data_IF_517952560436
#
_entry.id   IF_517952560436
#
_cell.length_a   1.000
_cell.length_b   1.000
_cell.length_c   1.000
_cell.angle_alpha   90.00
_cell.angle_beta   90.00
_cell.angle_gamma   90.00
#
_symmetry.space_group_name_H-M   'P 1'
#
loop_
_entity.id
_entity.type
_entity.pdbx_description
1 polymer ?
#
# COMPACT_ATOMS: atom_id res chain seq x y z
N UNK A 1 6.39 -12.00 15.41
CA UNK A 1 6.23 -11.59 14.03
C UNK A 1 7.61 -11.32 13.68
N UNK A 2 7.59 -10.98 12.48
CA UNK A 2 8.83 -10.78 11.49
C UNK A 2 8.60 -9.04 11.02
N UNK A 3 9.65 -8.34 11.51
CA UNK A 3 9.50 -7.11 10.93
C UNK A 3 8.84 -6.36 9.48
N UNK A 4 9.28 -7.29 8.65
CA UNK A 4 8.81 -7.27 7.43
C UNK A 4 7.64 -7.45 6.95
N UNK A 5 6.73 -8.64 7.48
CA UNK A 5 5.55 -9.08 7.75
C UNK A 5 4.47 -7.80 8.44
N UNK A 6 5.43 -7.30 9.69
CA UNK A 6 4.94 -6.14 10.58
C UNK A 6 4.33 -5.22 9.73
N UNK A 7 5.50 -4.25 9.10
CA UNK A 7 5.55 -3.19 8.03
C UNK A 7 4.69 -3.89 6.69
N UNK A 8 4.82 -5.13 6.39
CA UNK A 8 3.52 -5.07 5.20
C UNK A 8 2.25 -4.91 5.34
N UNK A 9 1.59 -5.46 7.12
CA UNK A 9 0.44 -5.12 7.58
C UNK A 9 0.16 -3.35 7.78
N UNK A 10 1.38 -2.69 8.04
CA UNK A 10 1.18 -1.15 8.50
C UNK A 10 0.83 -1.01 6.99
N UNK A 11 1.36 -1.48 5.99
CA UNK A 11 1.25 -0.81 4.16
C UNK A 11 -0.15 -1.18 4.02
N UNK A 12 -0.51 -2.36 4.30
CA UNK A 12 -1.82 -2.44 3.81
C UNK A 12 -2.72 -1.65 4.17
N UNK A 13 -2.94 -1.76 5.77
CA UNK A 13 -3.72 -0.70 6.53
C UNK A 13 -3.61 0.92 5.72
N UNK A 14 -2.48 1.29 5.40
CA UNK A 14 -2.24 2.54 4.93
C UNK A 14 -2.93 3.21 3.86
N UNK A 15 -2.98 1.86 2.77
CA UNK A 15 -3.11 1.90 1.72
C UNK A 15 -4.94 1.53 1.29
N UNK A 16 -5.46 1.00 2.69
CA UNK A 16 -6.73 0.82 2.72
C UNK A 16 -7.41 2.32 3.23
N UNK A 17 -6.88 3.19 3.75
CA UNK A 17 -7.04 4.60 4.13
C UNK A 17 -6.73 5.04 3.26
N UNK A 18 -6.01 5.07 2.35
CA UNK A 18 -6.13 5.90 1.20
C UNK A 18 -7.07 5.45 -0.07
N UNK A 19 -7.10 4.55 -0.15
CA UNK A 19 -8.96 4.37 -1.04
C UNK A 19 -10.61 4.45 -0.14
N UNK A 20 -10.55 4.68 0.88
CA UNK A 20 -11.31 5.45 1.81
C UNK A 20 -11.56 6.67 1.60
N UNK A 21 -10.21 7.33 1.59
CA UNK A 21 -9.74 8.43 2.35
C UNK A 21 -10.58 9.45 0.45
N UNK A 22 -9.78 8.76 -0.80
CA UNK A 22 -10.36 9.30 -1.90
C UNK A 22 -11.68 8.78 -2.73
N UNK A 23 -12.30 7.88 -2.21
CA UNK A 23 -13.61 7.57 -2.49
C UNK A 23 -14.81 8.52 -1.87
N UNK A 24 -14.13 8.98 -0.61
CA UNK A 24 -14.74 10.23 0.17
C UNK A 24 -14.41 11.22 -0.18
N UNK A 25 -14.20 11.72 -0.76
CA UNK A 25 -13.53 12.85 -1.55
C UNK A 25 -12.06 13.91 -0.03
N UNK A 26 -12.12 12.77 0.83
CA UNK A 26 -10.97 13.27 1.64
C UNK A 26 -9.44 12.96 1.53
N UNK A 27 -9.76 14.53 0.44
CA UNK A 27 -8.53 14.47 -0.59
C UNK A 27 -6.77 14.28 0.13
N UNK A 28 -6.71 15.27 1.27
CA UNK A 28 -5.75 15.76 2.59
C UNK A 28 -5.54 14.18 3.03
N UNK A 29 -6.13 13.86 3.69
CA UNK A 29 -6.41 12.62 4.27
C UNK A 29 -5.60 11.15 3.96
N UNK A 30 -6.41 11.28 2.39
CA UNK A 30 -5.64 10.03 1.48
C UNK A 30 -3.99 10.64 0.89
N UNK A 31 -3.57 11.70 0.87
CA UNK A 31 -2.54 11.82 0.24
C UNK A 31 -1.58 11.37 1.63
N UNK A 32 -2.08 12.21 2.88
CA UNK A 32 -1.26 12.38 4.53
C UNK A 32 -0.93 10.40 4.48
N UNK A 33 -1.76 9.29 4.59
CA UNK A 33 -1.54 8.27 4.37
C UNK A 33 -0.98 7.63 3.19
N UNK A 34 -1.00 8.16 2.17
CA UNK A 34 0.20 7.72 1.07
C UNK A 34 1.12 7.69 1.21
N UNK A 35 1.77 8.63 2.16
CA UNK A 35 3.33 9.43 2.53
C UNK A 35 3.08 8.62 3.07
N UNK A 36 2.44 8.04 4.17
CA UNK A 36 2.60 7.04 5.20
C UNK A 36 3.02 5.92 4.72
N UNK A 37 2.46 5.45 3.68
CA UNK A 37 2.48 3.88 3.00
C UNK A 37 4.00 3.70 2.00
N UNK A 38 4.31 4.76 1.81
CA UNK A 38 5.49 5.09 0.77
C UNK A 38 6.60 4.93 1.95
N UNK A 39 6.40 5.85 2.72
CA UNK A 39 7.65 5.69 4.06
C UNK A 39 7.71 3.80 4.50
N UNK A 40 6.48 3.28 4.86
CA UNK A 40 6.58 1.81 5.43
C UNK A 40 7.06 0.89 3.75
N UNK A 41 6.63 0.98 2.73
CA UNK A 41 7.05 0.43 1.57
C UNK A 41 8.71 0.23 2.21
N UNK A 42 9.48 1.16 2.22
CA UNK A 42 10.88 1.36 2.52
C UNK A 42 11.41 1.00 3.61
N UNK A 43 10.67 0.58 4.57
CA UNK A 43 10.95 -0.68 5.84
C UNK A 43 10.92 -2.23 5.25
N UNK A 44 10.43 -2.67 4.35
CA UNK A 44 10.06 -4.01 4.10
C UNK A 44 11.54 -4.38 3.21
N UNK A 45 11.64 -5.53 4.15
CA UNK A 45 13.41 -6.56 3.35
C UNK A 45 12.54 -7.47 2.28
N UNK A 46 13.06 -6.62 1.17
CA UNK A 46 11.77 -7.02 -0.52
C UNK A 46 13.07 -8.48 -0.41
N UNK A 47 13.35 -9.17 0.01
CA UNK A 47 14.46 -10.35 0.04
C UNK A 47 13.56 -11.46 0.49
N UNK A 48 13.42 -10.86 1.78
CA UNK A 48 12.39 -11.81 2.81
C UNK A 48 10.74 -12.16 2.64
N UNK A 49 10.22 -11.32 1.16
CA UNK A 49 9.15 -11.53 0.75
C UNK A 49 9.00 -12.20 -0.62
N UNK A 50 8.20 -13.22 -1.03
CA UNK A 50 7.64 -13.78 -2.00
C UNK A 50 7.91 -12.99 -3.25
N UNK A 51 8.73 -13.42 -4.46
CA UNK A 51 9.33 -12.92 -5.67
C UNK A 51 8.26 -11.78 -6.33
N UNK A 52 6.77 -12.36 -6.38
CA UNK A 52 5.73 -11.54 -7.03
C UNK A 52 5.54 -9.80 -5.94
N UNK A 53 5.63 -10.61 -4.82
CA UNK A 53 5.26 -9.42 -3.71
C UNK A 53 6.28 -8.00 -4.26
N UNK A 54 7.41 -8.86 -4.02
CA UNK A 54 8.21 -7.60 -4.65
C UNK A 54 8.49 -6.93 -5.47
N UNK A 55 7.71 -7.39 -6.33
CA UNK A 55 7.52 -6.83 -8.19
C UNK A 55 6.35 -5.56 -7.81
N UNK A 56 5.27 -6.46 -7.18
CA UNK A 56 4.02 -5.21 -6.75
C UNK A 56 4.29 -4.01 -5.22
N UNK A 57 5.39 -4.38 -4.88
CA UNK A 57 6.05 -3.48 -4.10
C UNK A 57 6.95 -2.04 -4.97
N UNK A 58 7.31 -2.71 -6.13
CA UNK A 58 7.74 -1.66 -7.43
C UNK A 58 7.27 -1.28 -8.06
N UNK A 59 6.01 -1.31 -7.93
CA UNK A 59 4.70 -1.02 -8.77
C UNK A 59 3.54 0.19 -7.76
N UNK A 60 4.06 0.52 -6.64
CA UNK A 60 3.30 0.97 -5.95
C UNK A 60 3.28 3.02 -6.25
N UNK A 61 4.36 3.34 -6.91
CA UNK A 61 4.59 4.59 -7.25
C UNK A 61 3.55 4.62 -8.28
N UNK A 62 2.80 3.86 -9.50
CA UNK A 62 1.54 4.39 -10.10
C UNK A 62 1.04 4.94 -9.21
N UNK A 63 0.55 4.88 -8.27
CA UNK A 63 -0.93 4.84 -7.98
C UNK A 63 -0.61 7.19 -7.21
N UNK A 64 1.13 7.28 -7.00
CA UNK A 64 1.23 8.87 -7.55
C UNK A 64 1.02 9.72 -8.85
N UNK A 65 1.19 8.70 -9.73
CA UNK A 65 1.29 9.31 -11.00
C UNK A 65 0.05 9.62 -11.76
N UNK A 66 -1.17 8.48 -11.04
CA UNK A 66 -2.46 8.65 -11.19
C UNK A 66 -3.38 9.52 -11.55
N UNK A 67 -3.36 10.11 -12.11
CA UNK A 67 -4.43 11.45 -12.49
C UNK A 67 -6.29 11.09 -11.52
N UNK A 68 -6.57 10.38 -12.16
CA UNK A 68 -8.19 9.98 -11.70
C UNK A 68 -8.12 9.26 -10.38
N UNK A 69 -9.03 10.14 -9.09
CA UNK A 69 -9.02 9.91 -8.23
C UNK A 69 -9.77 8.77 -7.99
N UNK A 70 -10.43 8.14 -8.65
CA UNK A 70 -11.03 6.86 -8.47
C UNK A 70 -10.43 6.29 -8.59
N UNK A 71 -9.62 6.18 -9.87
CA UNK A 71 -8.55 5.18 -10.20
C UNK A 71 -7.42 4.73 -9.05
N UNK A 72 -6.77 6.33 -8.31
CA UNK A 72 -6.22 6.04 -7.25
C UNK A 72 -6.62 5.35 -6.49
N UNK A 73 -8.38 5.52 -6.61
CA UNK A 73 -8.93 4.69 -4.83
C UNK A 73 -8.83 2.93 -5.62
N UNK A 74 -9.17 2.90 -6.53
CA UNK A 74 -9.35 1.39 -6.71
C UNK A 74 -7.84 0.79 -6.65
N UNK A 75 -6.94 1.71 -6.84
CA UNK A 75 -5.60 1.07 -7.18
C UNK A 75 -4.99 0.90 -5.82
N UNK A 76 -5.15 1.96 -4.67
CA UNK A 76 -5.00 1.97 -3.53
C UNK A 76 -5.35 0.26 -2.69
N UNK A 77 -6.95 0.45 -2.71
CA UNK A 77 -8.06 -0.75 -2.56
C UNK A 77 -7.02 -2.73 -2.70
N UNK A 78 -6.61 -2.30 -4.55
CA UNK A 78 -5.79 -3.31 -4.87
C UNK A 78 -4.72 -3.64 -3.87
N UNK A 79 -4.08 -3.03 -4.05
CA UNK A 79 -2.58 -3.36 -3.23
C UNK A 79 -2.79 -3.33 -2.04
N UNK A 80 -3.70 -2.83 -1.06
CA UNK A 80 -4.21 -3.22 0.65
C UNK A 80 -4.67 -4.72 0.36
N UNK A 81 -5.22 -5.20 -0.38
CA UNK A 81 -5.57 -6.81 0.10
C UNK A 81 -4.56 -7.42 -0.33
N UNK A 82 -3.86 -7.84 -1.40
CA UNK A 82 -2.30 -7.86 -1.88
C UNK A 82 -1.44 -7.79 -0.83
N UNK A 83 -0.68 -7.00 -0.21
CA UNK A 83 -0.40 -6.91 1.18
C UNK A 83 -1.15 -7.95 2.10
N UNK A 84 -1.83 -7.13 2.67
CA UNK A 84 -2.75 -8.13 3.87
C UNK A 84 -2.43 -9.51 3.65
N UNK A 85 -2.76 -10.10 2.50
CA UNK A 85 -2.80 -11.73 1.97
C UNK A 85 -1.45 -11.72 2.31
N UNK A 86 -0.48 -11.02 1.64
CA UNK A 86 1.32 -11.24 2.23
C UNK A 86 1.86 -10.87 3.11
N UNK A 87 1.14 -10.15 4.10
CA UNK A 87 1.81 -10.16 5.82
C UNK A 87 0.95 -11.26 6.79
N UNK A 88 -0.21 -12.39 6.09
CA UNK A 88 -0.13 -13.30 6.77
C UNK A 88 0.16 -14.97 6.87
N UNK A 89 0.71 -15.02 5.61
CA UNK A 89 1.17 -16.48 4.55
C UNK A 89 2.52 -15.95 4.50
N UNK A 90 3.51 -15.46 5.66
CA UNK A 90 4.66 -14.79 5.73
C UNK A 90 5.46 -15.32 6.94
#
# INVERSE_FOLDING_TARGET
MNKTFISLSSLSMDLERVAIGYQRGSIRMAERFLKEAFARRNEIDKEAVKPYIRKILNTLDKINIEKDIMRKAEDALMYSILFQNASIVG
#
